data_IF_663522061494
#
_entry.id   IF_663522061494
#
_cell.length_a   1.000
_cell.length_b   1.000
_cell.length_c   1.000
_cell.angle_alpha   90.00
_cell.angle_beta   90.00
_cell.angle_gamma   90.00
#
_symmetry.space_group_name_H-M   'P 1'
#
loop_
_entity.id
_entity.type
_entity.pdbx_description
1 polymer ?
#
# COMPACT_ATOMS: atom_id res chain seq x y z
N UNK A 1 19.60 34.39 -8.64
CA UNK A 1 19.89 33.02 -9.63
C UNK A 1 18.45 31.65 -8.78
N UNK A 2 18.32 31.92 -7.34
CA UNK A 2 17.43 30.63 -7.14
C UNK A 2 16.12 31.20 -7.12
N UNK A 3 15.89 32.54 -6.84
CA UNK A 3 14.59 33.77 -7.02
C UNK A 3 14.04 33.56 -8.95
N UNK A 4 14.86 33.96 -9.34
CA UNK A 4 14.44 33.72 -10.91
C UNK A 4 13.94 32.51 -11.13
N UNK A 5 14.63 31.44 -11.54
CA UNK A 5 14.13 30.08 -11.65
C UNK A 5 13.03 29.73 -10.53
N UNK A 6 12.55 30.12 -9.72
CA UNK A 6 11.01 30.02 -9.09
C UNK A 6 9.79 30.88 -9.67
N UNK A 7 10.23 31.90 -10.07
CA UNK A 7 9.28 32.76 -10.79
C UNK A 7 9.03 32.60 -11.88
N UNK A 8 9.96 31.47 -12.64
CA UNK A 8 9.89 31.12 -14.34
C UNK A 8 9.07 29.73 -14.04
N UNK A 9 8.94 28.79 -12.91
CA UNK A 9 8.78 27.85 -12.29
C UNK A 9 7.11 28.20 -12.39
N UNK A 10 6.58 29.45 -11.72
CA UNK A 10 5.40 29.70 -11.18
C UNK A 10 4.56 30.03 -12.27
N UNK A 11 5.03 30.85 -13.30
CA UNK A 11 4.47 31.30 -14.34
C UNK A 11 4.32 30.33 -15.34
N UNK A 12 5.36 29.43 -15.77
CA UNK A 12 4.93 27.77 -16.17
C UNK A 12 3.93 27.12 -16.17
N UNK A 13 3.83 27.01 -14.81
CA UNK A 13 2.63 26.25 -14.08
C UNK A 13 1.68 26.95 -14.19
N UNK A 14 1.46 28.29 -14.09
CA UNK A 14 0.31 28.84 -14.25
C UNK A 14 -0.57 28.99 -15.93
N UNK A 15 0.69 29.34 -16.75
CA UNK A 15 0.36 28.98 -18.03
C UNK A 15 -0.40 28.13 -18.12
N UNK A 16 0.22 26.49 -17.91
CA UNK A 16 -0.20 25.62 -18.38
C UNK A 16 -1.39 24.86 -17.60
N UNK A 17 -1.71 25.10 -16.39
CA UNK A 17 -3.40 25.53 -16.00
C UNK A 17 -4.16 26.51 -16.86
N UNK A 18 -3.88 27.00 -17.19
CA UNK A 18 -4.76 28.00 -17.65
C UNK A 18 -4.75 27.46 -19.11
N UNK A 19 -4.33 27.00 -19.57
CA UNK A 19 -4.60 25.66 -20.86
C UNK A 19 -4.92 24.71 -21.19
N UNK A 20 -5.01 24.13 -19.59
CA UNK A 20 -5.81 22.66 -19.24
C UNK A 20 -7.01 23.04 -19.31
N UNK A 21 -7.23 24.33 -18.60
CA UNK A 21 -8.52 24.88 -17.86
C UNK A 21 -9.34 25.56 -19.91
N UNK A 22 -8.74 25.95 -20.43
CA UNK A 22 -9.27 26.46 -21.61
C UNK A 22 -9.56 25.61 -22.80
N UNK A 23 -9.07 23.96 -22.94
CA UNK A 23 -9.07 22.68 -22.95
C UNK A 23 -10.53 22.43 -22.73
N UNK A 24 -10.35 22.22 -21.29
CA UNK A 24 -11.80 21.60 -20.87
C UNK A 24 -12.73 22.49 -21.07
N UNK A 25 -12.94 23.75 -21.12
CA UNK A 25 -13.91 24.41 -21.63
C UNK A 25 -14.41 24.34 -23.20
N UNK A 26 -13.33 24.40 -23.64
CA UNK A 26 -13.50 24.22 -25.12
C UNK A 26 -14.18 22.67 -25.44
N UNK A 27 -13.86 21.83 -24.29
CA UNK A 27 -14.46 20.35 -24.32
C UNK A 27 -16.26 20.72 -24.08
N UNK A 28 -16.59 21.09 -23.42
CA UNK A 28 -18.26 21.65 -22.82
C UNK A 28 -18.93 22.04 -24.25
N UNK A 29 -18.41 23.08 -24.90
CA UNK A 29 -18.63 23.60 -26.25
C UNK A 29 -19.77 23.01 -27.42
N UNK A 30 -20.53 24.05 -27.83
CA UNK A 30 -21.50 22.88 -28.88
C UNK A 30 -21.03 23.10 -30.00
N UNK A 31 -19.87 24.40 -30.12
CA UNK A 31 -19.68 25.01 -31.34
C UNK A 31 -17.91 24.52 -32.00
N UNK A 32 -18.06 23.58 -31.33
CA UNK A 32 -16.34 22.59 -31.75
C UNK A 32 -16.91 21.19 -32.74
N UNK A 33 -16.46 20.97 -33.61
CA UNK A 33 -16.03 19.75 -34.43
C UNK A 33 -16.10 18.60 -33.58
N UNK A 34 -16.77 17.72 -33.96
CA UNK A 34 -17.52 16.48 -33.00
C UNK A 34 -16.08 15.93 -32.72
N UNK A 35 -15.67 15.65 -33.95
CA UNK A 35 -13.87 14.95 -33.57
C UNK A 35 -13.14 15.64 -32.84
N UNK A 36 -13.03 17.08 -33.45
CA UNK A 36 -11.55 17.58 -32.11
C UNK A 36 -12.72 17.18 -30.48
N UNK A 37 -13.43 17.27 -30.39
CA UNK A 37 -14.39 16.95 -28.69
C UNK A 37 -14.01 15.27 -28.31
N UNK A 38 -14.15 14.62 -29.51
CA UNK A 38 -13.76 13.19 -29.43
C UNK A 38 -12.29 12.62 -29.39
N UNK A 39 -11.22 13.60 -29.92
CA UNK A 39 -9.96 13.67 -30.15
C UNK A 39 -9.62 13.91 -28.20
N UNK A 40 -10.02 15.13 -27.50
CA UNK A 40 -10.18 15.73 -26.61
C UNK A 40 -10.55 14.77 -25.48
N UNK A 41 -11.57 14.11 -25.79
CA UNK A 41 -12.34 12.99 -24.98
C UNK A 41 -11.41 12.21 -24.74
N UNK A 42 -10.68 11.24 -25.47
CA UNK A 42 -9.38 10.03 -25.79
C UNK A 42 -7.87 10.49 -24.83
N UNK A 43 -7.61 11.90 -25.36
CA UNK A 43 -6.35 13.04 -24.85
C UNK A 43 -6.87 12.43 -22.96
N UNK A 44 -7.72 13.38 -22.66
CA UNK A 44 -8.33 13.06 -20.90
C UNK A 44 -8.72 12.27 -20.72
N UNK A 45 -8.96 10.81 -21.20
CA UNK A 45 -9.39 9.52 -21.06
C UNK A 45 -7.47 8.87 -20.74
N UNK A 46 -7.10 9.18 -21.50
CA UNK A 46 -5.65 8.46 -21.15
C UNK A 46 -4.70 9.41 -20.10
N UNK A 47 -4.72 10.69 -20.25
CA UNK A 47 -4.24 11.39 -19.02
C UNK A 47 -4.63 11.23 -17.53
N UNK A 48 -5.93 10.56 -17.36
CA UNK A 48 -6.57 10.23 -16.43
C UNK A 48 -6.61 8.23 -16.16
N UNK A 49 -5.73 7.85 -17.48
CA UNK A 49 -5.79 6.27 -17.41
C UNK A 49 -5.24 6.10 -16.10
N UNK A 50 -5.34 4.86 -15.43
CA UNK A 50 -4.44 4.44 -14.46
C UNK A 50 -3.44 3.31 -14.66
N UNK A 51 -3.32 3.39 -15.98
CA UNK A 51 -2.53 2.29 -16.92
C UNK A 51 -1.44 3.07 -17.63
N UNK A 52 -0.44 3.28 -17.33
CA UNK A 52 0.51 3.78 -18.65
C UNK A 52 0.88 2.96 -20.02
N UNK A 53 0.94 3.28 -20.66
CA UNK A 53 0.69 2.76 -22.17
C UNK A 53 2.58 2.30 -22.74
N UNK A 54 3.55 3.00 -21.73
CA UNK A 54 5.20 2.35 -21.20
C UNK A 54 4.92 2.06 -20.20
N UNK A 55 5.31 0.75 -19.79
CA UNK A 55 5.17 0.57 -17.95
C UNK A 55 6.39 1.42 -17.43
N UNK A 56 6.08 1.75 -16.28
CA UNK A 56 7.05 2.74 -15.54
C UNK A 56 8.37 1.99 -15.28
N UNK A 57 8.20 0.44 -15.15
CA UNK A 57 9.43 -0.74 -14.70
C UNK A 57 10.30 -0.72 -16.01
N UNK A 58 10.46 -0.24 -17.01
CA UNK A 58 11.51 0.42 -18.26
C UNK A 58 12.22 1.37 -18.25
N UNK A 59 13.38 1.57 -17.65
CA UNK A 59 13.99 2.74 -17.36
C UNK A 59 14.15 3.33 -19.05
N UNK A 60 14.07 4.83 -18.49
CA UNK A 60 14.12 5.97 -19.81
C UNK A 60 13.09 5.30 -20.75
N UNK A 61 12.41 4.44 -21.15
CA UNK A 61 10.80 4.38 -22.00
C UNK A 61 10.05 4.36 -21.46
N UNK A 62 9.59 4.08 -20.30
CA UNK A 62 8.35 4.99 -19.29
C UNK A 62 7.74 6.34 -18.84
N UNK A 63 8.64 7.08 -19.43
CA UNK A 63 8.59 8.34 -19.19
C UNK A 63 8.40 9.01 -20.85
N UNK A 64 8.15 8.20 -21.99
CA UNK A 64 8.27 8.15 -23.00
C UNK A 64 6.59 8.91 -23.51
N UNK A 65 5.85 8.27 -22.71
CA UNK A 65 4.04 8.76 -23.41
C UNK A 65 3.58 10.21 -21.91
N UNK A 66 4.33 10.49 -20.87
CA UNK A 66 3.71 11.37 -20.60
C UNK A 66 4.50 12.75 -21.32
N UNK A 67 6.34 12.58 -21.73
CA UNK A 67 7.04 13.13 -22.53
C UNK A 67 6.22 13.74 -23.32
N UNK A 68 5.80 12.85 -24.50
CA UNK A 68 5.70 12.58 -26.03
C UNK A 68 4.12 12.85 -26.10
N UNK A 69 3.32 11.67 -25.95
CA UNK A 69 2.26 11.36 -26.18
C UNK A 69 1.57 12.51 -25.52
N UNK A 70 1.41 12.56 -24.41
CA UNK A 70 0.44 13.95 -23.83
C UNK A 70 0.63 15.11 -24.56
N UNK A 71 1.72 15.96 -24.50
CA UNK A 71 1.97 17.09 -25.07
C UNK A 71 1.90 17.03 -26.81
N UNK A 72 1.69 16.01 -27.43
CA UNK A 72 1.47 16.07 -28.72
C UNK A 72 -0.13 15.34 -29.34
N UNK A 73 -0.71 15.15 -27.98
CA UNK A 73 -2.28 14.57 -27.70
C UNK A 73 -2.61 16.42 -27.95
N UNK A 74 -2.50 16.99 -26.81
CA UNK A 74 -2.94 18.21 -26.39
C UNK A 74 -2.82 18.98 -28.06
N UNK A 75 -1.45 18.89 -28.01
CA UNK A 75 -1.00 20.00 -29.46
C UNK A 75 -1.98 19.69 -30.93
N UNK A 76 -1.89 18.39 -31.05
CA UNK A 76 -2.94 18.30 -32.01
C UNK A 76 -4.54 18.70 -31.47
N UNK A 77 -4.69 18.15 -30.64
CA UNK A 77 -6.58 18.78 -29.97
C UNK A 77 -6.75 20.52 -29.86
N UNK A 78 -5.58 21.29 -29.89
CA UNK A 78 -5.50 22.64 -29.89
C UNK A 78 -5.47 22.85 -30.99
N UNK A 79 -5.13 22.56 -32.50
CA UNK A 79 -4.99 22.41 -33.29
C UNK A 79 -6.55 22.08 -34.44
N UNK A 80 -7.22 21.25 -33.77
CA UNK A 80 -8.79 20.63 -34.46
C UNK A 80 -9.58 21.47 -34.13
N UNK A 81 -9.33 22.39 -32.62
CA UNK A 81 -10.18 23.17 -32.11
C UNK A 81 -10.00 24.49 -32.54
N UNK A 82 -10.96 25.63 -33.50
CA UNK A 82 -11.05 26.71 -34.17
C UNK A 82 -10.80 27.69 -33.40
N UNK A 83 -9.42 28.53 -33.95
CA UNK A 83 -9.12 29.40 -33.32
C UNK A 83 -9.31 30.82 -32.34
N UNK A 84 -10.95 30.94 -32.82
CA UNK A 84 -12.23 31.87 -32.63
C UNK A 84 -12.28 31.22 -31.01
N UNK A 85 -12.70 29.98 -31.12
CA UNK A 85 -13.02 29.24 -29.80
C UNK A 85 -12.39 28.97 -29.01
N UNK A 86 -11.31 29.16 -28.82
CA UNK A 86 -9.68 28.60 -28.07
C UNK A 86 -9.72 30.10 -27.32
N UNK A 87 -9.16 31.15 -28.29
CA UNK A 87 -9.36 32.65 -27.72
C UNK A 87 -9.94 32.90 -26.95
N UNK A 88 -11.55 32.25 -26.86
CA UNK A 88 -12.49 32.81 -26.04
C UNK A 88 -12.31 32.39 -24.63
N UNK A 89 -12.42 30.64 -24.84
CA UNK A 89 -12.03 30.29 -23.73
C UNK A 89 -10.31 30.09 -23.02
N UNK A 90 -9.21 30.48 -23.68
CA UNK A 90 -8.59 31.36 -22.76
C UNK A 90 -8.51 32.06 -22.22
N UNK A 91 -9.08 33.19 -22.82
CA UNK A 91 -9.86 34.35 -21.80
C UNK A 91 -10.67 34.27 -20.67
N UNK A 92 -11.89 33.49 -20.75
CA UNK A 92 -12.67 32.61 -19.21
C UNK A 92 -12.10 32.08 -18.60
N UNK A 93 -10.52 30.84 -18.87
CA UNK A 93 -9.91 30.26 -18.32
C UNK A 93 -9.32 31.34 -16.98
N UNK A 94 -8.35 31.91 -18.11
CA UNK A 94 -7.87 32.81 -17.22
C UNK A 94 -8.31 33.86 -16.48
N UNK A 95 -10.09 34.19 -16.78
CA UNK A 95 -10.50 34.87 -15.64
C UNK A 95 -11.09 33.56 -13.95
N UNK A 96 -11.33 32.32 -14.69
CA UNK A 96 -11.78 31.57 -13.64
C UNK A 96 -10.90 30.52 -12.76
N UNK A 97 -8.93 30.63 -13.11
CA UNK A 97 -8.22 30.33 -12.73
C UNK A 97 -8.04 30.67 -11.31
N UNK A 98 -8.39 32.28 -10.99
CA UNK A 98 -8.25 33.05 -9.70
C UNK A 98 -9.71 32.30 -8.84
N UNK A 99 -10.20 31.20 -9.17
CA UNK A 99 -11.66 30.59 -8.40
C UNK A 99 -10.61 29.44 -8.47
N UNK A 100 -10.51 28.48 -7.05
CA UNK A 100 -10.30 26.92 -7.46
C UNK A 100 -11.11 26.05 -7.80
N UNK A 101 -10.36 25.43 -9.01
CA UNK A 101 -10.95 24.36 -9.62
C UNK A 101 -11.72 23.23 -8.98
N UNK A 102 -13.57 22.97 -9.07
CA UNK A 102 -13.69 21.59 -8.30
C UNK A 102 -13.61 20.55 -8.84
N UNK A 103 -13.28 19.79 -7.67
CA UNK A 103 -12.53 18.28 -8.05
C UNK A 103 -13.63 16.87 -7.74
N UNK A 104 -14.33 16.90 -9.37
CA UNK A 104 -15.30 15.90 -9.54
C UNK A 104 -14.22 14.23 -9.21
N UNK A 105 -14.51 13.50 -8.20
CA UNK A 105 -13.95 12.32 -8.01
C UNK A 105 -14.68 11.61 -8.89
N UNK A 106 -16.25 11.93 -8.86
CA UNK A 106 -16.94 10.82 -9.93
C UNK A 106 -16.38 10.85 -11.09
N UNK A 107 -15.81 11.31 -11.90
CA UNK A 107 -15.31 11.17 -13.65
C UNK A 107 -14.10 9.99 -13.14
N UNK A 108 -13.54 10.31 -12.08
CA UNK A 108 -11.92 9.71 -11.69
C UNK A 108 -12.40 8.10 -11.58
N UNK A 109 -13.44 7.97 -10.51
CA UNK A 109 -14.13 6.38 -10.25
C UNK A 109 -14.78 5.69 -11.33
N UNK A 110 -15.40 6.79 -12.34
CA UNK A 110 -15.86 6.18 -13.81
C UNK A 110 -14.90 5.45 -14.87
N UNK A 111 -13.49 6.47 -14.55
CA UNK A 111 -12.94 6.24 -16.07
C UNK A 111 -12.05 4.63 -15.25
N UNK A 112 -11.70 4.69 -13.93
CA UNK A 112 -11.21 3.75 -13.46
C UNK A 112 -12.04 2.25 -13.56
N UNK A 113 -13.58 2.39 -13.31
CA UNK A 113 -14.42 1.44 -13.56
C UNK A 113 -14.46 0.91 -14.99
N UNK A 114 -14.42 1.68 -16.10
CA UNK A 114 -14.19 1.22 -16.58
C UNK A 114 -13.27 0.55 -17.49
N UNK A 115 -12.14 0.78 -17.35
CA UNK A 115 -10.75 0.27 -17.39
C UNK A 115 -10.63 -1.17 -16.85
N UNK A 116 -11.54 -0.99 -15.15
CA UNK A 116 -11.28 -2.44 -14.89
C UNK A 116 -12.40 -3.48 -15.58
N UNK A 117 -12.85 -3.29 -15.95
CA UNK A 117 -13.96 -3.62 -17.20
C UNK A 117 -13.62 -3.96 -18.45
N UNK A 118 -12.75 -3.00 -19.20
CA UNK A 118 -12.05 -3.86 -20.06
C UNK A 118 -10.92 -4.83 -20.16
N UNK A 119 -10.53 -4.86 -18.98
CA UNK A 119 -9.47 -5.43 -18.62
C UNK A 119 -9.76 -6.59 -18.50
N UNK A 120 -11.13 -6.98 -17.12
CA UNK A 120 -12.13 -8.53 -16.71
C UNK A 120 -12.57 -9.00 -18.28
N UNK A 121 -12.83 -7.94 -19.86
CA UNK A 121 -13.42 -8.68 -20.38
C UNK A 121 -12.48 -9.05 -21.32
N UNK A 122 -10.99 -8.53 -21.33
CA UNK A 122 -10.21 -9.42 -21.93
C UNK A 122 -9.37 -10.07 -21.89
N UNK A 123 -9.12 -10.13 -20.38
CA UNK A 123 -8.50 -11.62 -19.94
C UNK A 123 -9.99 -12.58 -19.98
N UNK A 124 -11.11 -12.21 -19.40
CA UNK A 124 -12.23 -13.54 -19.82
C UNK A 124 -12.13 -14.03 -21.26
N UNK A 125 -11.91 -12.85 -22.32
CA UNK A 125 -11.91 -13.71 -23.65
C UNK A 125 -10.71 -14.44 -24.23
N UNK A 126 -9.58 -13.65 -23.57
CA UNK A 126 -7.90 -14.37 -23.68
C UNK A 126 -8.00 -15.99 -23.22
N UNK A 127 -8.37 -16.30 -21.98
CA UNK A 127 -8.51 -17.26 -21.39
C UNK A 127 -9.68 -18.18 -21.18
N UNK A 128 -10.65 -17.84 -21.95
CA UNK A 128 -12.01 -18.50 -21.81
C UNK A 128 -12.69 -18.75 -20.60
N UNK A 129 -12.03 -17.79 -20.09
CA UNK A 129 -12.95 -18.20 -18.02
C UNK A 129 -13.87 -18.26 -18.35
N UNK A 130 -15.31 -19.23 -17.60
CA UNK A 130 -15.96 -19.99 -17.44
C UNK A 130 -16.73 -19.07 -16.04
N UNK A 131 -17.44 -18.13 -16.42
CA UNK A 131 -17.99 -16.65 -15.81
C UNK A 131 -19.37 -17.91 -14.83
N UNK A 132 -19.72 -19.02 -14.94
CA UNK A 132 -20.95 -19.85 -14.33
C UNK A 132 -20.13 -20.87 -13.70
N UNK A 133 -19.87 -21.02 -12.16
CA UNK A 133 -19.40 -22.01 -11.43
C UNK A 133 -17.95 -21.92 -11.02
N UNK A 134 -17.77 -20.43 -11.53
CA UNK A 134 -16.16 -19.79 -11.43
C UNK A 134 -15.68 -20.16 -9.40
N UNK A 135 -16.29 -19.77 -8.72
CA UNK A 135 -16.36 -20.10 -7.66
C UNK A 135 -17.82 -20.16 -7.03
N UNK A 136 -17.48 -21.73 -6.22
CA UNK A 136 -18.65 -21.64 -4.98
C UNK A 136 -19.19 -21.06 -4.18
N UNK A 137 -20.36 -20.78 -3.46
CA UNK A 137 -20.99 -19.92 -2.96
C UNK A 137 -19.79 -19.08 -1.25
N UNK A 138 -19.45 -20.84 -0.71
CA UNK A 138 -18.44 -21.03 0.30
C UNK A 138 -16.82 -19.99 -0.16
N UNK A 139 -16.85 -20.61 -1.39
CA UNK A 139 -15.26 -19.65 -2.09
C UNK A 139 -15.72 -18.06 -2.47
N UNK A 140 -16.75 -17.65 -2.73
CA UNK A 140 -16.86 -16.52 -3.06
C UNK A 140 -16.83 -15.58 -1.83
N UNK A 141 -17.87 -16.15 -0.11
CA UNK A 141 -17.78 -15.66 0.84
C UNK A 141 -16.07 -15.71 1.62
N UNK A 142 -15.39 -16.93 1.43
CA UNK A 142 -13.99 -17.13 1.83
C UNK A 142 -13.26 -15.97 1.26
N UNK A 143 -13.17 -15.57 -0.26
CA UNK A 143 -12.58 -14.62 -0.78
C UNK A 143 -12.90 -12.95 -0.50
N UNK A 144 -14.49 -13.07 -0.42
CA UNK A 144 -14.85 -11.34 -0.18
C UNK A 144 -13.77 -10.97 1.76
N UNK A 145 -14.26 -12.55 2.43
CA UNK A 145 -13.70 -12.42 3.86
C UNK A 145 -12.22 -11.45 4.07
N UNK A 146 -11.21 -12.40 3.11
CA UNK A 146 -9.80 -12.41 2.96
C UNK A 146 -9.42 -10.83 2.82
N UNK A 147 -10.85 -10.34 2.06
CA UNK A 147 -10.43 -9.09 0.77
C UNK A 147 -11.08 -8.00 1.89
N UNK A 148 -11.67 -7.88 2.23
CA UNK A 148 -12.03 -6.74 3.42
C UNK A 148 -11.15 -7.20 4.40
N UNK A 149 -11.03 -8.21 5.22
CA UNK A 149 -10.29 -8.75 6.39
C UNK A 149 -9.14 -7.92 6.33
N UNK A 150 -8.12 -7.84 4.92
CA UNK A 150 -7.09 -7.73 4.44
C UNK A 150 -7.19 -5.74 4.67
N UNK A 151 -7.73 -5.48 3.89
CA UNK A 151 -8.18 -3.96 3.96
C UNK A 151 -8.22 -3.03 5.32
N UNK A 152 -9.38 -3.41 5.78
CA UNK A 152 -9.74 -3.02 7.44
C UNK A 152 -8.19 -3.52 8.43
N UNK A 153 -7.73 -4.71 8.29
CA UNK A 153 -6.33 -5.02 8.86
C UNK A 153 -5.15 -3.68 8.35
N UNK A 154 -5.19 -3.61 7.21
CA UNK A 154 -3.71 -2.79 6.63
C UNK A 154 -4.44 -1.47 6.43
N UNK A 155 -5.69 -0.95 7.18
CA UNK A 155 -5.67 0.70 7.14
C UNK A 155 -5.78 0.39 9.01
N UNK A 156 -5.82 0.11 9.91
CA UNK A 156 -5.22 -0.06 11.55
C UNK A 156 -4.01 0.18 10.87
N UNK A 157 -3.26 -0.88 10.49
CA UNK A 157 -2.11 -1.17 11.09
C UNK A 157 -1.17 -0.04 9.80
N UNK A 158 -1.71 0.93 8.80
CA UNK A 158 -1.09 1.30 8.36
C UNK A 158 -1.21 2.74 9.19
N UNK A 159 -2.46 2.95 10.13
CA UNK A 159 -2.52 4.03 11.19
C UNK A 159 -1.47 3.86 12.12
N UNK A 160 -0.84 2.73 13.03
CA UNK A 160 -1.10 1.94 13.65
C UNK A 160 1.38 2.09 13.55
N UNK A 161 1.26 1.40 12.48
CA UNK A 161 2.51 0.85 11.74
C UNK A 161 2.43 -0.72 12.05
N UNK A 162 1.84 -0.96 12.94
CA UNK A 162 1.77 -2.76 13.60
C UNK A 162 0.19 -3.54 13.36
N UNK A 163 0.35 -4.64 14.15
CA UNK A 163 -0.81 -5.45 13.75
C UNK A 163 -1.44 -5.93 12.45
N UNK A 164 -1.15 -5.54 11.58
CA UNK A 164 -2.12 -6.57 10.27
C UNK A 164 -1.59 -7.92 10.24
N UNK A 165 -0.84 -8.19 10.99
CA UNK A 165 -0.11 -9.48 11.12
C UNK A 165 -1.07 -10.23 12.15
N UNK A 166 -1.56 -9.70 13.13
CA UNK A 166 -2.28 -9.95 14.17
C UNK A 166 -4.07 -10.17 14.07
N UNK A 167 -4.56 -9.33 13.45
CA UNK A 167 -5.97 -8.98 12.90
C UNK A 167 -5.88 -10.05 11.66
N UNK A 168 -4.98 -10.56 10.76
CA UNK A 168 -5.73 -11.59 9.99
C UNK A 168 -5.07 -12.60 10.13
N UNK A 169 -4.41 -13.45 10.72
CA UNK A 169 -3.80 -14.44 11.31
C UNK A 169 -5.09 -15.66 11.62
N UNK A 170 -5.83 -14.99 12.21
CA UNK A 170 -7.38 -15.90 13.07
C UNK A 170 -7.81 -16.37 12.31
N UNK A 171 -8.00 -14.83 10.74
CA UNK A 171 -9.12 -15.13 10.03
C UNK A 171 -8.21 -15.98 9.23
N UNK A 172 -7.08 -15.97 8.75
CA UNK A 172 -6.19 -16.64 7.90
C UNK A 172 -6.23 -18.10 8.17
N UNK A 173 -6.01 -18.75 9.49
CA UNK A 173 -6.18 -20.07 10.26
C UNK A 173 -7.55 -20.44 10.12
N UNK A 174 -8.87 -19.83 10.16
CA UNK A 174 -9.52 -20.39 10.07
C UNK A 174 -10.61 -20.62 8.52
N UNK A 175 -10.04 -20.01 7.59
CA UNK A 175 -10.17 -19.53 5.84
C UNK A 175 -9.48 -20.58 5.38
N UNK A 176 -7.99 -20.63 5.51
CA UNK A 176 -7.50 -21.53 4.29
C UNK A 176 -6.44 -22.48 5.55
N UNK A 177 -6.41 -22.40 6.71
CA UNK A 177 -5.63 -23.57 7.34
C UNK A 177 -4.13 -22.85 8.26
N UNK A 178 -3.84 -23.68 9.19
CA UNK A 178 -2.69 -23.21 9.57
C UNK A 178 -1.37 -23.23 9.00
N UNK A 179 -1.43 -24.32 7.82
CA UNK A 179 -0.34 -24.39 7.22
C UNK A 179 -0.12 -23.78 6.33
N UNK A 180 -0.87 -22.75 5.70
CA UNK A 180 -1.15 -21.89 4.99
C UNK A 180 -0.92 -20.76 5.34
N UNK A 181 -1.72 -20.43 6.33
CA UNK A 181 -1.68 -19.18 7.12
C UNK A 181 -0.76 -18.19 7.37
N UNK A 182 0.57 -18.84 7.80
CA UNK A 182 1.50 -17.87 7.83
C UNK A 182 2.63 -17.62 6.74
N UNK A 183 2.80 -18.38 5.55
CA UNK A 183 3.11 -18.29 4.28
C UNK A 183 2.23 -17.27 3.27
N UNK A 184 1.17 -17.07 3.38
CA UNK A 184 0.19 -16.80 2.85
C UNK A 184 -0.07 -14.62 3.58
N UNK A 185 0.38 -14.97 4.42
CA UNK A 185 -0.22 -14.10 5.49
C UNK A 185 1.58 -13.07 5.35
N UNK A 186 2.60 -13.76 5.12
CA UNK A 186 3.83 -13.49 4.92
C UNK A 186 4.09 -12.71 3.32
N UNK A 187 3.18 -13.42 2.53
CA UNK A 187 3.16 -12.46 1.39
C UNK A 187 2.03 -11.27 1.46
N UNK A 188 1.13 -11.53 1.84
CA UNK A 188 0.44 -10.35 1.77
C UNK A 188 0.57 -8.97 2.43
N UNK A 189 1.24 -9.28 3.73
CA UNK A 189 2.24 -8.47 4.61
C UNK A 189 3.38 -8.15 3.95
N UNK A 190 3.77 -8.48 2.92
CA UNK A 190 4.94 -7.65 2.32
C UNK A 190 4.54 -6.94 1.34
N UNK A 191 3.32 -7.03 0.37
CA UNK A 191 2.69 -6.25 -0.53
C UNK A 191 2.37 -4.74 0.19
N UNK A 192 1.39 -4.75 1.65
CA UNK A 192 1.42 -4.17 2.64
C UNK A 192 2.43 -3.23 2.83
N UNK A 193 3.55 -4.14 3.45
CA UNK A 193 4.62 -3.05 4.10
C UNK A 193 5.77 -1.87 2.87
N UNK A 194 5.19 -2.78 1.64
CA UNK A 194 6.00 -2.06 0.69
C UNK A 194 5.35 -0.77 0.42
N UNK A 195 3.84 -1.12 0.30
CA UNK A 195 3.05 0.06 0.01
C UNK A 195 3.31 1.59 1.20
N UNK A 196 3.82 0.93 2.74
CA UNK A 196 4.22 1.98 3.73
C UNK A 196 5.24 2.79 3.28
N UNK A 197 6.14 1.93 2.95
CA UNK A 197 7.35 2.25 2.60
C UNK A 197 7.40 3.16 1.07
N UNK A 198 6.58 2.88 0.56
CA UNK A 198 6.97 4.14 -0.88
C UNK A 198 5.93 5.30 -0.36
N UNK A 199 4.94 5.06 0.81
CA UNK A 199 4.60 6.13 1.29
C UNK A 199 4.85 7.39 2.42
N UNK A 200 5.58 6.50 2.40
CA UNK A 200 6.55 7.01 3.50
C UNK A 200 8.47 7.44 3.43
N UNK A 201 8.66 6.95 2.10
CA UNK A 201 10.02 6.98 2.09
C UNK A 201 11.01 7.96 2.65
N UNK A 202 10.82 9.04 2.35
CA UNK A 202 11.69 10.62 2.43
C UNK A 202 11.54 10.40 4.58
N UNK A 203 10.55 10.15 4.69
CA UNK A 203 10.91 9.81 6.45
C UNK A 203 11.46 8.99 6.97
N UNK A 204 12.15 8.20 6.01
CA UNK A 204 12.65 6.68 6.62
C UNK A 204 14.09 7.04 7.76
N UNK A 205 14.50 6.25 8.87
CA UNK A 205 15.79 6.07 9.47
C UNK A 205 16.07 5.59 9.67
N UNK A 206 17.23 5.38 8.57
CA UNK A 206 17.80 4.36 8.30
C UNK A 206 19.07 3.38 9.24
N UNK A 207 19.31 4.67 9.79
CA UNK A 207 20.23 4.18 11.09
C UNK A 207 20.03 3.01 12.11
N UNK A 208 18.92 3.59 12.85
CA UNK A 208 18.05 2.25 13.47
C UNK A 208 17.32 1.18 12.97
N UNK A 209 17.21 1.46 11.62
CA UNK A 209 16.03 0.39 10.43
C UNK A 209 17.56 -0.80 10.12
N UNK A 210 18.41 -0.10 9.99
CA UNK A 210 19.85 -1.03 9.58
C UNK A 210 20.11 -2.36 10.65
N UNK A 211 20.55 -1.15 11.01
CA UNK A 211 20.74 -1.95 12.86
C UNK A 211 20.24 -3.21 13.33
N UNK A 212 18.31 -3.07 13.13
CA UNK A 212 17.29 -3.64 13.48
C UNK A 212 17.45 -4.66 12.31
N UNK A 213 17.30 -4.32 11.06
CA UNK A 213 17.67 -5.59 9.94
C UNK A 213 18.79 -6.58 10.59
N UNK A 214 19.97 -5.74 10.54
CA UNK A 214 21.37 -6.83 11.15
C UNK A 214 20.64 -7.61 12.27
N UNK A 215 20.06 -7.55 13.40
CA UNK A 215 19.39 -8.53 13.59
C UNK A 215 18.34 -9.51 13.31
N UNK A 216 17.25 -8.98 13.00
CA UNK A 216 16.42 -9.61 12.24
C UNK A 216 16.27 -10.83 11.58
N UNK A 217 17.47 -10.23 10.22
CA UNK A 217 17.82 -11.64 9.13
C UNK A 217 17.95 -12.70 9.68
N UNK A 218 18.90 -12.73 10.08
CA UNK A 218 19.42 -14.33 10.21
C UNK A 218 18.57 -14.77 11.50
N UNK A 219 17.50 -14.22 12.34
CA UNK A 219 16.38 -14.98 13.17
C UNK A 219 15.17 -15.00 12.26
N UNK A 220 14.68 -14.05 11.39
CA UNK A 220 13.87 -14.61 10.76
C UNK A 220 13.85 -15.84 9.81
N UNK A 221 15.06 -15.74 9.39
CA UNK A 221 15.38 -17.32 8.55
C UNK A 221 15.65 -18.38 9.67
N UNK A 222 16.11 -18.53 10.87
CA UNK A 222 15.97 -19.27 11.87
C UNK A 222 14.62 -20.04 12.25
N UNK A 223 13.49 -18.71 12.41
CA UNK A 223 12.26 -18.82 12.64
C UNK A 223 11.78 -19.52 11.76
N UNK A 224 11.35 -19.22 10.10
CA UNK A 224 10.96 -19.29 9.49
C UNK A 224 11.20 -21.08 8.99
N UNK A 225 12.63 -21.24 9.04
CA UNK A 225 13.06 -22.58 8.85
C UNK A 225 12.41 -23.46 9.83
N UNK A 226 12.41 -23.24 11.37
CA UNK A 226 11.97 -23.63 12.54
C UNK A 226 10.24 -23.41 12.39
N UNK A 227 9.41 -23.28 11.62
CA UNK A 227 7.99 -23.17 11.08
C UNK A 227 7.81 -23.76 10.50
N UNK A 228 9.15 -24.61 9.41
CA UNK A 228 8.78 -25.06 8.50
C UNK A 228 8.91 -27.06 8.95
N UNK A 229 10.20 -26.92 10.10
CA UNK A 229 10.47 -28.49 10.10
C UNK A 229 9.81 -28.83 11.61
N UNK A 230 9.61 -27.85 12.24
CA UNK A 230 8.62 -28.28 13.70
C UNK A 230 7.44 -28.82 13.59
N UNK A 231 6.62 -29.87 14.48
CA UNK A 231 5.39 -30.10 13.97
C UNK A 231 4.49 -29.34 14.31
N UNK A 232 3.55 -28.97 13.70
CA UNK A 232 2.24 -28.40 12.89
C UNK A 232 1.47 -27.86 14.63
N UNK A 233 1.27 -28.97 15.31
CA UNK A 233 0.40 -28.68 16.62
C UNK A 233 1.49 -27.87 17.74
N UNK A 234 2.36 -28.44 17.52
CA UNK A 234 3.86 -27.70 18.72
C UNK A 234 3.98 -26.30 17.80
N UNK A 235 3.49 -25.80 16.66
CA UNK A 235 3.69 -24.67 15.93
C UNK A 235 2.20 -23.83 16.52
N UNK A 236 0.88 -24.59 16.84
CA UNK A 236 0.11 -23.81 17.08
C UNK A 236 0.18 -23.27 18.41
N UNK A 237 0.89 -24.19 19.33
CA UNK A 237 0.79 -24.42 21.00
C UNK A 237 1.96 -23.24 20.58
N UNK A 238 2.83 -22.86 20.35
CA UNK A 238 4.22 -22.08 20.10
C UNK A 238 3.27 -20.40 19.70
N UNK A 239 2.65 -20.17 18.96
CA UNK A 239 1.89 -19.30 18.55
C UNK A 239 1.05 -18.60 19.72
N UNK A 240 0.16 -19.85 20.64
CA UNK A 240 -0.79 -19.26 21.41
C UNK A 240 0.25 -18.78 22.90
N UNK A 241 1.55 -19.49 22.96
CA UNK A 241 2.59 -19.23 24.26
C UNK A 241 2.77 -17.94 23.63
N UNK A 242 3.77 -17.83 22.60
CA UNK A 242 4.30 -16.43 22.79
C UNK A 242 3.61 -15.07 22.53
N UNK A 243 2.23 -15.48 22.16
CA UNK A 243 0.87 -14.42 22.47
C UNK A 243 0.81 -14.35 23.97
N UNK A 244 0.66 -15.26 24.66
CA UNK A 244 0.52 -14.97 26.03
C UNK A 244 1.53 -14.36 26.63
N UNK A 245 3.05 -15.00 26.50
CA UNK A 245 4.40 -14.41 27.09
C UNK A 245 3.84 -12.99 26.89
N UNK A 246 3.79 -11.91 25.43
CA UNK A 246 3.99 -11.05 24.89
C UNK A 246 2.47 -9.99 26.02
N UNK A 247 1.75 -10.92 26.08
CA UNK A 247 0.21 -9.65 26.80
C UNK A 247 0.86 -9.60 28.57
N UNK A 248 1.72 -10.67 29.13
CA UNK A 248 2.45 -10.47 30.42
C UNK A 248 3.66 -9.22 30.01
N UNK A 249 4.29 -9.67 29.51
CA UNK A 249 5.33 -8.62 28.90
C UNK A 249 5.04 -7.31 29.06
N UNK A 250 3.74 -6.98 28.14
CA UNK A 250 3.48 -5.59 28.25
C UNK A 250 2.34 -5.30 29.86
N UNK A 251 1.80 -6.19 30.17
CA UNK A 251 0.86 -6.17 30.88
C UNK A 251 1.35 -5.63 32.61
N UNK A 252 2.56 -6.09 32.80
CA UNK A 252 3.77 -5.64 33.93
C UNK A 252 4.33 -4.74 33.46
N UNK A 253 4.14 -4.19 32.46
CA UNK A 253 4.93 -2.77 31.91
C UNK A 253 6.59 -3.33 31.98
N UNK A 254 7.40 -4.88 31.95
CA UNK A 254 8.29 -5.23 31.57
C UNK A 254 8.79 -4.92 30.52
N UNK A 255 8.21 -4.64 29.74
CA UNK A 255 8.81 -4.21 28.25
C UNK A 255 9.09 -2.55 28.29
N UNK A 256 10.33 -1.66 28.76
CA UNK A 256 11.00 -0.47 28.63
C UNK A 256 11.78 -0.86 28.24
N UNK A 257 11.93 -0.14 26.57
CA UNK A 257 13.11 -0.38 26.03
C UNK A 257 13.39 1.28 26.23
N UNK A 258 15.45 1.19 26.39
CA UNK A 258 15.71 2.15 26.23
C UNK A 258 16.57 2.06 24.91
N UNK A 259 16.51 3.50 24.23
CA UNK A 259 16.88 3.43 22.54
C UNK A 259 18.31 3.33 22.77
N UNK A 260 18.97 2.54 22.21
CA UNK A 260 20.30 2.25 22.07
C UNK A 260 20.74 0.89 20.91
N UNK A 261 21.92 1.31 20.50
CA UNK A 261 22.27 0.15 18.89
C UNK A 261 21.89 -1.38 19.80
N UNK A 262 22.52 -1.01 20.77
CA UNK A 262 22.03 -2.99 21.52
C UNK A 262 20.75 -3.49 21.40
N UNK A 263 20.13 -2.34 21.74
CA UNK A 263 18.36 -2.83 21.97
C UNK A 263 17.86 -2.77 20.75
N UNK A 264 18.35 -2.25 19.69
CA UNK A 264 17.94 -2.68 18.13
C UNK A 264 18.57 -3.71 17.44
N UNK A 265 19.75 -4.31 17.53
CA UNK A 265 20.13 -5.65 17.32
C UNK A 265 19.40 -6.64 17.73
N UNK A 266 19.81 -6.46 19.55
CA UNK A 266 18.59 -7.49 20.14
C UNK A 266 17.42 -7.92 19.79
N UNK A 267 16.32 -6.56 19.97
CA UNK A 267 15.53 -6.26 19.20
C UNK A 267 15.22 -6.85 17.81
N UNK A 268 15.87 -6.58 17.04
CA UNK A 268 15.64 -7.48 15.80
C UNK A 268 15.63 -8.84 15.84
N UNK A 269 17.02 -9.27 16.53
CA UNK A 269 16.95 -10.88 16.37
C UNK A 269 15.74 -11.46 17.23
N UNK A 270 14.89 -10.77 18.25
CA UNK A 270 13.45 -11.47 19.08
C UNK A 270 12.52 -11.22 17.85
N UNK A 271 12.39 -9.90 17.54
CA UNK A 271 11.21 -9.82 16.79
C UNK A 271 11.75 -10.47 15.22
N UNK A 272 12.52 -10.78 14.72
CA UNK A 272 12.85 -11.58 13.75
C UNK A 272 12.49 -13.04 13.57
N UNK A 273 13.25 -13.22 14.75
CA UNK A 273 13.26 -15.05 15.36
C UNK A 273 11.30 -15.21 15.82
N UNK A 274 10.59 -13.84 16.58
CA UNK A 274 9.27 -14.78 17.13
C UNK A 274 8.47 -14.32 15.43
N UNK A 275 8.60 -13.10 14.89
CA UNK A 275 8.23 -13.42 13.00
C UNK A 275 7.81 -14.29 11.81
N UNK A 276 9.29 -14.88 11.78
CA UNK A 276 9.66 -16.08 11.35
C UNK A 276 8.95 -17.52 11.63
N UNK A 277 8.57 -17.69 12.93
CA UNK A 277 8.20 -18.59 14.26
C UNK A 277 6.51 -18.73 13.61
N UNK A 278 6.08 -17.45 13.92
CA UNK A 278 4.94 -17.34 14.01
C UNK A 278 3.96 -16.74 13.15
N UNK A 279 4.95 -16.00 12.36
CA UNK A 279 4.40 -15.13 11.69
C UNK A 279 3.90 -13.70 11.58
N UNK A 280 4.07 -13.41 12.98
CA UNK A 280 3.80 -12.30 13.86
C UNK A 280 4.58 -11.76 14.98
N UNK A 281 5.32 -10.33 14.75
CA UNK A 281 6.27 -9.77 16.27
C UNK A 281 5.83 -8.42 16.14
N UNK A 282 4.58 -8.02 15.28
CA UNK A 282 4.77 -6.58 15.03
C UNK A 282 4.63 -5.56 16.15
N UNK A 283 4.02 -5.65 17.22
CA UNK A 283 3.79 -5.48 18.34
C UNK A 283 5.03 -5.07 19.24
N UNK A 284 5.79 -6.03 19.15
CA UNK A 284 7.49 -5.80 19.22
C UNK A 284 8.22 -4.88 19.23
N UNK A 285 8.65 -4.99 17.60
CA UNK A 285 9.12 -3.95 16.64
C UNK A 285 8.35 -2.60 16.55
N UNK A 286 6.79 -2.36 16.95
CA UNK A 286 6.48 -1.32 17.43
C UNK A 286 6.81 -0.70 18.29
N UNK A 287 7.27 -1.59 19.61
CA UNK A 287 7.57 -0.69 21.25
C UNK A 287 8.61 -0.47 20.90
N UNK A 288 9.37 -1.31 20.43
CA UNK A 288 11.30 -0.36 20.11
C UNK A 288 11.17 0.49 19.37
N UNK A 289 10.79 0.58 18.07
CA UNK A 289 10.56 1.84 17.10
C UNK A 289 9.98 2.93 18.25
N UNK A 290 8.71 3.00 18.62
CA UNK A 290 8.31 4.17 19.84
C UNK A 290 9.45 4.68 20.89
N UNK A 291 9.88 4.01 20.97
CA UNK A 291 11.18 4.04 22.36
C UNK A 291 12.46 4.33 21.91
N UNK A 292 12.19 5.16 20.20
CA UNK A 292 13.25 6.08 19.24
C UNK A 292 12.47 7.53 18.98
N UNK A 293 11.14 7.49 20.17
CA UNK A 293 10.33 8.78 19.65
C UNK A 293 10.41 9.45 18.54
N UNK A 294 10.45 8.69 17.53
CA UNK A 294 10.18 8.83 15.97
C UNK A 294 8.61 9.96 15.65
N UNK A 295 8.78 10.82 14.46
CA UNK A 295 7.08 11.51 14.22
C UNK A 295 6.53 9.96 13.32
N UNK A 296 5.28 10.28 13.72
CA UNK A 296 4.44 9.33 13.33
C UNK A 296 4.61 8.33 11.58
N UNK A 297 5.30 9.43 10.71
CA UNK A 297 5.36 8.75 9.52
C UNK A 297 6.78 8.22 9.56
N UNK A 298 7.59 8.93 10.09
CA UNK A 298 9.04 8.10 10.34
C UNK A 298 8.95 6.86 10.80
N UNK A 299 8.03 6.78 12.00
CA UNK A 299 8.02 5.47 12.85
C UNK A 299 7.29 4.44 11.87
N UNK A 300 6.01 4.57 11.16
CA UNK A 300 5.32 3.94 10.28
C UNK A 300 6.31 3.05 8.93
N UNK A 301 7.00 4.03 8.21
CA UNK A 301 7.43 3.82 7.50
C UNK A 301 8.80 3.11 7.69
N UNK A 302 9.49 3.45 8.69
CA UNK A 302 11.16 2.84 9.34
C UNK A 302 10.58 1.21 9.72
N UNK A 303 9.72 0.88 10.70
CA UNK A 303 9.10 -0.16 11.04
C UNK A 303 8.66 -0.94 9.61
N UNK A 304 8.10 -0.42 8.68
CA UNK A 304 7.73 -1.29 7.33
C UNK A 304 8.86 -1.53 6.93
N UNK A 305 9.76 -0.92 6.73
CA UNK A 305 11.22 -1.78 5.72
C UNK A 305 11.94 -2.95 6.73
N UNK A 306 11.69 -2.66 7.93
CA UNK A 306 12.05 -3.62 8.49
C UNK A 306 11.48 -4.98 8.25
N UNK A 307 9.95 -5.15 8.29
CA UNK A 307 9.27 -5.76 8.28
C UNK A 307 8.91 -6.18 6.87
N UNK A 308 9.40 -5.38 6.07
CA UNK A 308 9.21 -6.45 4.28
C UNK A 308 11.27 -6.60 3.95
N UNK A 309 11.61 -5.95 5.01
CA UNK A 309 13.14 -7.13 4.30
C UNK A 309 12.97 -8.49 5.24
N UNK A 310 12.39 -8.39 6.67
CA UNK A 310 12.08 -10.36 7.12
C UNK A 310 10.96 -11.06 6.08
N UNK A 311 9.61 -10.12 5.24
CA UNK A 311 8.90 -10.86 4.88
C UNK A 311 9.70 -11.45 3.22
N UNK A 312 10.85 -10.71 2.63
CA UNK A 312 11.46 -10.87 2.10
C UNK A 312 11.85 -12.62 2.05
N UNK A 313 12.73 -12.17 3.15
CA UNK A 313 13.61 -13.84 3.71
C UNK A 313 12.30 -14.45 4.27
N UNK A 314 11.55 -14.63 5.07
CA UNK A 314 10.33 -15.81 5.04
C UNK A 314 10.03 -16.27 4.00
N UNK A 315 9.35 -15.51 2.87
CA UNK A 315 8.98 -16.05 1.59
C UNK A 315 9.78 -16.80 0.65
N UNK A 316 11.15 -16.67 0.92
CA UNK A 316 12.12 -17.12 0.42
C UNK A 316 12.75 -18.98 0.82
N UNK A 317 12.51 -17.97 2.45
CA UNK A 317 12.63 -19.50 3.18
C UNK A 317 11.47 -20.37 3.00
N UNK A 318 10.32 -20.26 3.05
CA UNK A 318 9.31 -20.61 2.98
C UNK A 318 9.01 -21.60 1.49
N UNK A 319 9.49 -20.90 0.44
CA UNK A 319 9.63 -21.33 -0.70
C UNK A 319 10.26 -22.59 -0.66
N UNK A 320 11.48 -22.54 0.22
CA UNK A 320 12.80 -23.23 0.09
C UNK A 320 12.07 -24.45 0.66
N UNK A 321 11.69 -24.16 2.04
CA UNK A 321 11.21 -25.15 3.16
C UNK A 321 9.79 -25.81 2.87
N UNK A 322 8.97 -25.34 2.39
CA UNK A 322 7.63 -25.67 2.58
C UNK A 322 7.02 -26.06 1.09
N UNK A 323 7.92 -25.58 0.04
CA UNK A 323 7.29 -25.50 -1.21
C UNK A 323 5.48 -24.31 -1.54
N UNK A 324 5.44 -23.26 -1.07
CA UNK A 324 4.22 -23.07 -1.00
C UNK A 324 3.46 -23.00 -1.96
N UNK A 325 3.88 -23.16 -3.10
CA UNK A 325 3.15 -22.79 -4.47
C UNK A 325 1.86 -22.02 -4.83
N UNK A 326 1.86 -21.85 -5.97
CA UNK A 326 0.83 -21.44 -6.66
C UNK A 326 -0.55 -20.61 -6.08
N UNK A 327 -0.80 -21.31 -5.17
CA UNK A 327 -2.18 -20.97 -4.62
C UNK A 327 -1.66 -19.90 -3.53
N UNK A 328 -1.01 -20.18 -2.70
CA UNK A 328 -0.22 -19.39 -1.49
C UNK A 328 0.31 -18.24 -2.29
N UNK A 329 0.89 -18.08 -2.94
CA UNK A 329 1.19 -16.94 -4.02
C UNK A 329 -0.15 -16.12 -4.63
N UNK A 330 -0.94 -16.74 -4.64
CA UNK A 330 -2.09 -16.13 -5.57
C UNK A 330 -3.41 -15.43 -4.47
N UNK A 331 -3.16 -16.32 -3.59
CA UNK A 331 -4.16 -15.61 -2.30
C UNK A 331 -3.07 -14.60 -1.53
N UNK A 332 -1.92 -14.61 -1.31
CA UNK A 332 -1.38 -13.39 -0.61
C UNK A 332 -1.15 -12.18 -1.39
N UNK A 333 -0.85 -12.69 -3.11
CA UNK A 333 -0.90 -11.93 -4.01
C UNK A 333 -2.52 -10.72 -3.85
N UNK A 334 -3.63 -11.22 -4.04
CA UNK A 334 -5.09 -11.15 -3.58
C UNK A 334 -5.52 -10.07 -2.24
N UNK A 335 -4.74 -10.76 -1.24
CA UNK A 335 -5.05 -10.03 -0.11
C UNK A 335 -3.88 -8.79 0.00
N UNK A 336 -2.82 -8.56 -0.73
CA UNK A 336 -2.21 -7.93 -0.75
C UNK A 336 -2.38 -5.86 -1.54
N UNK A 337 -2.86 -6.53 -2.73
CA UNK A 337 -3.73 -5.73 -3.22
C UNK A 337 -4.92 -5.28 -2.13
N UNK A 338 -5.54 -5.51 -1.63
CA UNK A 338 -6.49 -4.89 -0.46
C UNK A 338 -6.14 -4.41 0.02
N UNK A 339 -4.73 -4.60 0.89
CA UNK A 339 -3.83 -4.33 2.38
C UNK A 339 -3.24 -2.33 1.12
N UNK A 340 -2.98 -2.27 0.14
CA UNK A 340 -2.19 -1.26 -0.74
C UNK A 340 -3.57 -0.10 -0.65
N UNK A 341 -4.88 -0.54 -0.50
CA UNK A 341 -5.99 0.58 -0.35
C UNK A 341 -6.05 0.34 0.73
N UNK A 342 -6.21 -0.14 1.83
CA UNK A 342 -6.37 -0.15 3.44
C UNK A 342 -5.36 0.58 4.22
N UNK A 343 -3.89 0.56 3.50
CA UNK A 343 -2.93 1.16 3.68
C UNK A 343 -3.06 2.68 3.33
N UNK A 344 -3.42 3.06 2.27
CA UNK A 344 -3.59 4.69 1.84
C UNK A 344 -4.69 4.82 2.54
N UNK A 345 -5.65 4.54 3.20
CA UNK A 345 -7.15 4.61 4.27
C UNK A 345 -6.74 4.79 5.33
N UNK A 346 -5.29 4.46 6.11
CA UNK A 346 -4.65 4.70 6.88
C UNK A 346 -3.51 5.95 6.57
N UNK A 347 -3.04 5.57 6.30
CA UNK A 347 -2.47 7.16 5.78
C UNK A 347 -2.94 8.33 5.92
N UNK A 348 -3.93 8.64 5.18
CA UNK A 348 -5.17 9.79 5.13
C UNK A 348 -5.44 9.86 6.86
N UNK A 349 -5.42 8.98 7.86
CA UNK A 349 -5.68 9.30 9.59
C UNK A 349 -4.44 10.20 9.66
N UNK A 350 -3.59 8.71 9.65
CA UNK A 350 -2.14 9.40 10.12
C UNK A 350 -1.59 10.34 9.81
N UNK A 351 -1.26 11.12 8.96
CA UNK A 351 -0.65 12.38 8.54
C UNK A 351 -1.27 13.48 9.56
N UNK A 352 -2.54 13.70 9.97
CA UNK A 352 -3.05 14.61 10.54
C UNK A 352 -3.07 14.41 12.07
N UNK A 353 -2.59 13.26 12.68
CA UNK A 353 -2.54 13.36 13.52
C UNK A 353 -1.53 13.76 14.65
N UNK A 354 -1.56 14.47 15.48
CA UNK A 354 -0.65 15.21 16.44
C UNK A 354 0.24 13.44 17.62
N UNK A 355 1.21 13.70 17.65
CA UNK A 355 2.34 12.79 17.90
C UNK A 355 2.07 12.38 19.25
N UNK A 356 1.29 13.06 20.39
CA UNK A 356 0.81 12.61 21.58
C UNK A 356 -0.69 11.52 21.32
N UNK A 357 -1.50 12.14 20.50
CA UNK A 357 -2.43 11.24 20.48
C UNK A 357 -2.03 9.87 19.73
N UNK A 358 -1.10 10.04 18.60
CA UNK A 358 -0.60 8.96 17.91
C UNK A 358 -0.04 7.86 18.59
N UNK A 359 0.70 7.93 19.97
CA UNK A 359 1.12 7.46 20.90
C UNK A 359 0.49 6.48 21.76
N UNK A 360 -1.18 7.04 21.98
CA UNK A 360 -2.04 6.58 22.70
C UNK A 360 -2.68 5.64 22.19
N UNK A 361 -3.33 6.34 20.40
CA UNK A 361 -3.96 5.06 19.70
C UNK A 361 -3.23 4.14 19.54
N UNK A 362 -1.65 3.93 19.48
CA UNK A 362 -1.09 2.53 19.49
C UNK A 362 -1.21 1.93 20.64
N UNK A 363 -1.19 2.62 21.49
CA UNK A 363 -1.11 1.94 23.10
C UNK A 363 -1.79 1.29 23.54
N UNK A 364 -3.85 1.91 22.82
CA UNK A 364 -4.62 1.14 23.09
C UNK A 364 -5.18 0.38 22.37
N UNK A 365 -4.81 0.21 20.73
CA UNK A 365 -4.31 -0.70 19.82
C UNK A 365 -3.29 -2.15 20.30
N UNK A 366 -2.73 -1.81 21.02
CA UNK A 366 -1.93 -2.82 21.77
C UNK A 366 -2.13 -3.45 22.69
N UNK A 367 -3.27 -2.70 23.61
CA UNK A 367 -4.24 -3.35 24.57
C UNK A 367 -5.36 -3.91 23.87
N UNK A 368 -5.69 -3.38 22.84
CA UNK A 368 -7.21 -4.52 21.98
C UNK A 368 -6.90 -5.54 21.41
N UNK A 369 -5.58 -5.58 20.99
CA UNK A 369 -4.93 -6.99 20.44
C UNK A 369 -4.45 -7.81 21.42
N UNK A 370 -3.82 -6.95 22.32
CA UNK A 370 -3.43 -7.71 23.87
C UNK A 370 -4.50 -8.62 24.33
N UNK A 371 -5.88 -7.77 24.17
CA UNK A 371 -6.89 -8.78 25.36
C UNK A 371 -7.61 -9.35 24.26
N UNK A 372 -7.74 -9.36 23.32
CA UNK A 372 -8.76 -10.24 21.91
C UNK A 372 -7.67 -11.93 22.21
N UNK A 373 -6.50 -11.52 21.90
CA UNK A 373 -5.42 -12.19 21.93
C UNK A 373 -5.62 -13.35 23.09
N UNK A 374 -5.60 -12.76 24.04
CA UNK A 374 -6.10 -13.53 25.84
C UNK A 374 -7.28 -14.01 25.70
N UNK A 375 -8.63 -13.81 25.01
CA UNK A 375 -10.03 -14.55 25.27
C UNK A 375 -9.69 -15.04 24.27
N UNK A 376 -9.67 -15.20 22.46
CA UNK A 376 -9.70 -16.25 21.66
C UNK A 376 -8.24 -16.79 20.94
N UNK A 377 -7.81 -16.39 21.32
CA UNK A 377 -6.51 -16.37 21.05
C UNK A 377 -5.52 -17.97 21.11
#
# INVERSE_FOLDING_TARGET
MKSLKRENIKEYKHELQTELLALYLASKRKDIPWYARLWLAVVIAYALSPVDLIPDFIPILGYIDDLILLPLGFALAIRLIPEEVMKECRREAASRLREKMPRNWTAGILIIGIWILLIFVIVKNIFALPLNGLLSKDEAIKYSLLFAGSFIAAAISGAAGFGGALLLLPLLTKTIGTALAVPVLTLAQLIGNLSRVFMGFNEIKWKPVLLFIAGALPAAWLGAWSFAVVDKHLITRIIGVSIIIFVILKYFNLLRFRPGNITLLAGGMLVGGLSGLVGSAGPLGAAIFLALNLPPVAYVASEAVTATVMHIVKTIAYQRYLDIGWQALGIGLFMGIAMVGGTWAGKKIIEKMPQETFVKFVGILLCLVGLQMAIWG
#
